data_IF_684068902689
#
_entry.id   IF_684068902689
#
_cell.length_a   1.000
_cell.length_b   1.000
_cell.length_c   1.000
_cell.angle_alpha   90.00
_cell.angle_beta   90.00
_cell.angle_gamma   90.00
#
_symmetry.space_group_name_H-M   'P 1'
#
loop_
_entity.id
_entity.type
_entity.pdbx_description
1 polymer ?
#
# COMPACT_ATOMS: atom_id res chain seq x y z
N UNK A 1 -14.49 -18.22 -12.28
CA UNK A 1 -14.39 -16.82 -11.48
C UNK A 1 -13.41 -16.45 -10.42
N UNK A 2 -12.09 -16.47 -9.97
CA UNK A 2 -11.46 -16.44 -9.00
C UNK A 2 -11.94 -15.45 -8.09
N UNK A 3 -12.33 -15.59 -7.26
CA UNK A 3 -13.34 -14.53 -6.22
C UNK A 3 -12.32 -13.51 -5.72
N UNK A 4 -11.88 -12.83 -6.08
CA UNK A 4 -10.84 -11.90 -5.20
C UNK A 4 -11.50 -11.55 -4.17
N UNK A 5 -10.83 -11.66 -2.46
CA UNK A 5 -11.19 -11.17 -1.77
C UNK A 5 -10.29 -9.97 -1.30
N UNK A 6 -11.11 -8.36 -1.16
CA UNK A 6 -10.23 -7.34 -1.32
C UNK A 6 -9.89 -7.21 -0.02
N UNK A 7 -10.67 -7.72 1.31
CA UNK A 7 -10.38 -7.17 2.51
C UNK A 7 -9.13 -8.15 3.09
N UNK A 8 -9.27 -9.18 2.57
CA UNK A 8 -7.85 -10.29 2.39
C UNK A 8 -6.57 -9.44 2.11
N UNK A 9 -6.76 -8.77 0.63
CA UNK A 9 -5.64 -8.40 0.10
C UNK A 9 -5.41 -6.79 1.06
N UNK A 10 -6.27 -6.18 1.51
CA UNK A 10 -6.29 -5.09 2.15
C UNK A 10 -5.27 -5.52 3.81
N UNK A 11 -5.76 -7.00 4.42
CA UNK A 11 -5.24 -6.78 5.74
C UNK A 11 -3.57 -7.74 5.51
N UNK A 12 -2.99 -8.07 4.19
CA UNK A 12 -1.94 -8.75 4.02
C UNK A 12 -1.17 -7.44 4.06
N UNK A 13 -1.64 -6.56 2.72
CA UNK A 13 -0.88 -5.48 2.89
C UNK A 13 -0.89 -4.52 3.74
N UNK A 14 -2.02 -4.57 4.69
CA UNK A 14 -1.27 -3.08 5.61
C UNK A 14 -0.12 -3.68 6.59
N UNK A 15 0.74 -5.11 6.47
CA UNK A 15 1.91 -5.27 7.18
C UNK A 15 2.85 -4.28 6.26
N UNK A 16 2.70 -3.67 4.91
CA UNK A 16 3.56 -3.03 4.49
C UNK A 16 3.60 -0.84 5.46
N UNK A 17 2.71 -1.17 6.02
CA UNK A 17 2.52 0.12 6.84
C UNK A 17 3.21 0.13 8.46
N UNK A 18 3.85 -1.28 8.64
CA UNK A 18 4.09 -1.70 9.72
C UNK A 18 5.77 -0.78 10.54
N UNK A 19 6.12 0.34 9.47
CA UNK A 19 6.91 1.30 9.48
C UNK A 19 6.62 2.63 9.39
N UNK A 20 5.21 3.08 9.89
CA UNK A 20 4.48 4.37 9.82
C UNK A 20 4.80 5.53 10.99
N UNK A 21 5.54 4.25 12.10
CA UNK A 21 5.95 5.54 13.27
C UNK A 21 7.57 5.86 12.79
N UNK A 22 8.23 5.41 11.64
CA UNK A 22 9.33 6.16 11.43
C UNK A 22 9.06 7.84 10.57
N UNK A 23 7.42 7.67 10.26
CA UNK A 23 7.69 9.52 9.60
C UNK A 23 6.33 10.44 10.75
N UNK A 24 6.99 11.26 10.97
CA UNK A 24 6.77 12.63 11.93
C UNK A 24 5.41 12.76 11.66
N UNK A 25 4.60 12.20 12.80
CA UNK A 25 2.86 12.86 12.59
C UNK A 25 2.49 13.89 12.60
N UNK A 26 3.21 15.12 12.52
CA UNK A 26 2.94 16.23 12.76
C UNK A 26 3.51 17.33 11.39
N UNK A 27 4.64 16.34 10.94
CA UNK A 27 4.93 16.94 9.37
C UNK A 27 3.87 16.99 7.80
N UNK A 28 4.29 17.53 7.12
CA UNK A 28 3.37 17.86 6.11
C UNK A 28 4.53 17.84 5.09
N UNK A 29 4.26 16.44 4.02
CA UNK A 29 4.98 15.65 2.98
C UNK A 29 4.82 16.38 2.28
N UNK A 30 3.55 17.02 1.85
CA UNK A 30 3.58 18.19 0.45
C UNK A 30 4.03 19.39 0.80
N UNK A 31 4.53 20.03 2.15
CA UNK A 31 4.88 20.95 1.81
C UNK A 31 6.69 20.91 0.98
N UNK A 32 6.62 21.76 0.39
CA UNK A 32 8.41 22.76 -0.56
C UNK A 32 9.24 22.47 0.87
N UNK A 33 8.72 22.42 2.22
CA UNK A 33 10.21 22.44 3.49
C UNK A 33 10.11 21.00 4.05
N UNK A 34 9.28 20.14 3.06
CA UNK A 34 9.91 18.61 3.80
C UNK A 34 11.48 18.19 3.38
N UNK A 35 11.77 17.74 4.37
CA UNK A 35 13.14 17.02 4.22
C UNK A 35 12.67 15.69 4.50
N UNK A 36 13.24 15.15 3.29
CA UNK A 36 12.75 13.29 3.55
C UNK A 36 14.30 13.07 4.39
N UNK A 37 13.87 12.01 5.18
CA UNK A 37 14.99 11.38 5.80
C UNK A 37 15.30 10.07 4.51
N UNK A 38 16.78 10.12 5.09
CA UNK A 38 17.48 8.31 3.99
C UNK A 38 16.78 7.64 4.40
N UNK A 39 16.72 6.86 5.62
CA UNK A 39 15.59 6.45 6.23
C UNK A 39 14.33 5.84 5.46
N UNK A 40 13.52 6.78 5.08
CA UNK A 40 12.57 6.92 4.10
C UNK A 40 12.48 6.11 2.95
N UNK A 41 13.84 6.61 2.32
CA UNK A 41 13.92 5.81 1.04
C UNK A 41 14.35 4.02 1.26
N UNK A 42 15.24 4.04 2.64
CA UNK A 42 14.70 2.71 2.54
C UNK A 42 13.65 1.56 2.80
N UNK A 43 13.04 2.51 3.70
CA UNK A 43 11.41 1.92 3.76
C UNK A 43 10.68 1.78 2.50
N UNK A 44 10.94 2.83 1.73
CA UNK A 44 10.49 2.27 0.20
C UNK A 44 10.63 1.40 -0.80
N UNK A 45 12.40 1.45 -0.83
CA UNK A 45 12.88 -0.19 -1.34
C UNK A 45 12.14 -1.53 -0.70
N UNK A 46 12.02 -1.54 0.92
CA UNK A 46 11.49 -2.48 1.23
C UNK A 46 9.78 -2.78 1.03
N UNK A 47 9.22 -1.82 1.46
CA UNK A 47 7.77 -1.84 0.95
C UNK A 47 7.55 -2.34 -0.14
N UNK A 48 8.29 -1.90 -1.51
CA UNK A 48 8.34 -2.50 -2.56
C UNK A 48 8.71 -3.61 -2.86
N UNK A 49 9.58 -4.42 -2.23
CA UNK A 49 9.64 -5.76 -2.16
C UNK A 49 8.62 -6.62 -1.73
N UNK A 50 8.30 -6.35 -0.71
CA UNK A 50 7.19 -7.00 0.20
C UNK A 50 6.04 -6.76 -0.87
N UNK A 51 5.43 -5.67 -1.08
CA UNK A 51 4.23 -5.30 -1.71
C UNK A 51 3.96 -6.18 -3.15
N UNK A 52 5.68 -6.52 -3.56
CA UNK A 52 5.72 -6.80 -5.38
C UNK A 52 5.52 -8.44 -4.69
N UNK A 53 6.33 -9.21 -3.47
CA UNK A 53 5.88 -10.60 -3.21
C UNK A 53 4.68 -10.73 -2.93
N UNK A 54 4.10 -10.19 -2.22
CA UNK A 54 2.72 -10.38 -1.41
C UNK A 54 1.49 -10.30 -2.75
N UNK A 55 1.80 -9.35 -3.52
CA UNK A 55 0.94 -9.60 -4.70
C UNK A 55 1.29 -11.02 -5.91
N UNK A 56 2.28 -10.85 -6.14
CA UNK A 56 2.98 -12.38 -6.85
C UNK A 56 2.43 -13.50 -6.02
N UNK A 57 2.28 -13.67 -4.51
CA UNK A 57 2.01 -14.91 -3.84
C UNK A 57 0.83 -15.19 -4.34
N UNK A 58 -0.22 -13.91 -4.07
CA UNK A 58 -1.80 -13.66 -4.00
C UNK A 58 -2.08 -14.11 -5.28
N UNK A 59 -1.77 -13.51 -6.41
CA UNK A 59 -2.02 -14.13 -8.13
C UNK A 59 -1.77 -15.14 -7.68
N UNK A 60 -0.63 -16.28 -7.63
CA UNK A 60 -0.54 -17.14 -7.46
C UNK A 60 -1.77 -18.28 -6.87
N UNK A 61 -1.91 -17.71 -5.72
CA UNK A 61 -2.93 -18.42 -5.32
C UNK A 61 -3.95 -18.71 -5.51
N UNK A 62 -4.41 -17.68 -5.95
CA UNK A 62 -5.91 -17.78 -6.64
C UNK A 62 -5.92 -18.50 -8.05
N UNK A 63 -4.38 -18.89 -8.79
CA UNK A 63 -4.41 -19.31 -10.00
C UNK A 63 -4.72 -18.68 -11.04
N UNK A 64 -4.62 -17.53 -10.86
CA UNK A 64 -4.76 -16.41 -11.46
C UNK A 64 -3.65 -15.59 -12.12
N UNK A 65 -3.56 -14.81 -13.27
CA UNK A 65 -2.63 -14.20 -13.83
C UNK A 65 -2.95 -12.67 -13.23
N UNK A 66 -1.55 -12.17 -13.40
CA UNK A 66 -2.00 -10.47 -13.26
C UNK A 66 -2.63 -9.44 -14.27
N UNK A 67 -2.94 -10.08 -15.48
CA UNK A 67 -4.04 -9.55 -16.19
C UNK A 67 -5.16 -9.64 -16.07
N UNK A 68 -5.73 -11.12 -15.46
CA UNK A 68 -6.95 -11.46 -14.83
C UNK A 68 -7.02 -10.33 -13.42
N UNK A 69 -6.11 -10.23 -12.64
CA UNK A 69 -6.63 -9.09 -11.45
C UNK A 69 -6.65 -7.86 -11.79
N UNK A 70 -5.80 -7.05 -13.06
CA UNK A 70 -6.00 -5.79 -13.56
C UNK A 70 -7.82 -6.00 -14.16
N UNK A 71 -7.99 -6.72 -14.87
CA UNK A 71 -9.68 -6.97 -15.09
C UNK A 71 -10.53 -6.36 -13.96
N UNK A 72 -10.24 -7.61 -13.00
CA UNK A 72 -10.80 -7.39 -11.88
C UNK A 72 -11.30 -6.29 -11.17
N UNK A 73 -9.72 -5.52 -10.59
CA UNK A 73 -9.61 -4.43 -10.28
C UNK A 73 -10.39 -3.39 -11.07
N UNK A 74 -10.36 -3.83 -12.34
CA UNK A 74 -11.00 -2.38 -13.62
C UNK A 74 -12.37 -2.70 -13.33
N UNK A 75 -12.87 -3.81 -12.82
CA UNK A 75 -14.66 -3.83 -12.69
C UNK A 75 -15.06 -3.37 -11.44
N UNK A 76 -14.67 -3.58 -10.58
CA UNK A 76 -14.38 -3.10 -9.11
C UNK A 76 -14.11 -1.08 -8.69
N UNK A 77 -13.99 -0.99 -9.42
CA UNK A 77 -13.52 0.82 -9.07
C UNK A 77 -14.07 1.47 -8.23
N UNK A 78 -15.23 1.22 -7.96
CA UNK A 78 -16.50 2.17 -6.77
C UNK A 78 -16.43 1.04 -5.27
N UNK A 79 -15.09 0.17 -5.12
CA UNK A 79 -15.07 -0.56 -4.03
C UNK A 79 -14.11 0.51 -3.29
N UNK A 80 -14.31 0.09 -1.66
CA UNK A 80 -13.49 1.09 -1.20
C UNK A 80 -11.93 0.85 -0.78
N UNK A 81 -12.35 -0.73 -1.12
CA UNK A 81 -10.51 -1.97 -0.62
C UNK A 81 -9.95 -1.81 -1.94
N UNK A 82 -11.07 -1.37 -3.03
CA UNK A 82 -9.86 -1.54 -4.37
C UNK A 82 -9.51 -0.18 -4.26
N UNK A 83 -9.99 0.66 -4.26
CA UNK A 83 -9.16 2.06 -3.97
C UNK A 83 -7.81 2.23 -2.79
N UNK A 84 -8.02 1.75 -1.98
CA UNK A 84 -7.23 1.32 -0.95
C UNK A 84 -6.17 0.43 -1.52
N UNK A 85 -6.37 -0.62 -2.74
CA UNK A 85 -5.40 -1.26 -2.87
C UNK A 85 -4.61 -0.88 -4.39
N UNK A 86 -5.29 -0.07 -4.84
CA UNK A 86 -5.27 1.21 -5.65
C UNK A 86 -3.78 2.41 -5.30
N UNK A 87 -4.30 2.73 -4.26
CA UNK A 87 -3.02 3.71 -3.21
C UNK A 87 -2.00 3.14 -2.91
N UNK A 88 -2.15 1.46 -2.70
CA UNK A 88 -0.74 1.14 -2.23
C UNK A 88 -0.04 0.50 -3.67
N UNK A 89 -0.59 0.51 -4.36
CA UNK A 89 0.26 -0.03 -6.00
C UNK A 89 0.86 1.27 -6.33
N UNK A 90 0.30 2.50 -6.07
CA UNK A 90 0.73 3.23 -6.73
C UNK A 90 1.85 3.98 -5.86
N UNK A 91 1.85 3.63 -4.80
CA UNK A 91 3.10 3.78 -3.28
C UNK A 91 4.16 2.98 -3.95
N UNK A 92 4.28 2.02 -4.78
CA UNK A 92 5.36 1.23 -5.20
C UNK A 92 5.94 1.93 -6.63
N UNK A 93 4.88 2.46 -7.47
CA UNK A 93 5.37 3.28 -8.40
C UNK A 93 5.90 4.59 -8.24
N UNK A 94 5.76 5.49 -6.99
CA UNK A 94 5.96 6.47 -6.50
C UNK A 94 6.11 6.96 -5.40
N UNK A 95 7.05 7.23 -4.96
CA UNK A 95 8.06 7.60 -3.64
C UNK A 95 7.57 8.26 -3.11
N UNK A 96 6.99 9.65 -3.75
CA UNK A 96 6.33 10.61 -2.86
C UNK A 96 4.75 9.95 -2.25
N UNK A 97 4.13 9.78 -2.93
CA UNK A 97 2.70 8.79 -3.02
C UNK A 97 2.75 7.86 -1.70
N UNK A 98 4.20 6.72 -2.01
CA UNK A 98 3.93 6.73 -0.75
C UNK A 98 4.42 7.05 0.72
N UNK A 99 5.48 8.54 0.46
CA UNK A 99 5.44 9.01 1.81
C UNK A 99 4.16 10.03 2.06
N UNK A 100 3.50 10.27 1.41
CA UNK A 100 1.86 10.50 1.74
C UNK A 100 0.88 9.46 2.57
N UNK A 101 1.06 7.78 1.91
CA UNK A 101 0.41 6.95 2.42
C UNK A 101 0.58 6.87 3.75
N UNK A 102 2.01 7.09 3.83
CA UNK A 102 2.88 6.21 5.63
C UNK A 102 2.53 7.63 6.11
N UNK A 103 2.65 8.77 5.85
CA UNK A 103 1.93 9.94 6.72
C UNK A 103 0.45 9.60 7.11
N UNK A 104 -0.45 9.55 6.33
CA UNK A 104 -1.48 9.14 6.31
C UNK A 104 -2.02 7.95 7.07
N UNK A 105 -1.21 7.15 6.78
CA UNK A 105 -1.44 5.85 8.17
C UNK A 105 -0.85 6.33 9.59
N UNK A 106 0.14 7.26 9.73
CA UNK A 106 0.68 7.75 10.96
C UNK A 106 -0.07 8.46 11.77
N UNK A 107 -0.97 9.20 10.81
CA UNK A 107 -1.99 10.42 11.68
C UNK A 107 -3.24 9.88 12.25
N UNK A 108 -3.71 8.55 10.91
CA UNK A 108 -4.77 7.85 11.00
C UNK A 108 -4.21 6.51 12.58
N UNK A 109 -5.04 7.20 13.50
CA UNK A 109 -5.16 6.12 14.29
C UNK A 109 -5.77 4.77 14.48
N UNK A 110 -5.19 4.12 13.10
CA UNK A 110 -5.45 2.56 12.53
C UNK A 110 -4.93 2.11 13.92
N UNK A 111 -6.20 1.73 14.94
CA UNK A 111 -6.38 0.89 16.40
C UNK A 111 -5.59 -0.16 15.42
N UNK A 112 -4.43 -0.94 16.64
CA UNK A 112 -4.24 -2.54 15.82
C UNK A 112 -5.54 -3.17 16.16
N UNK A 113 -6.00 -3.54 15.44
CA UNK A 113 -7.41 -4.72 15.64
C UNK A 113 -6.40 -5.64 16.30
N UNK A 114 -6.48 -5.55 17.28
CA UNK A 114 -6.40 -7.38 17.90
C UNK A 114 -7.03 -8.68 17.52
#
# INVERSE_FOLDING_TARGET
MANVDYDEIVERFKWCYSNRDAFDKDADPTSSSYEHKVEHTQLHDKYCEEFEGLLKDYVEGLGATMEQLFMEVKEHQNCEEVDTFLQMLIGVTKYEMFVELMHSASKSELEPIG
#
